data_IF_088413385905
#
_entry.id   IF_088413385905
#
_cell.length_a   1.000
_cell.length_b   1.000
_cell.length_c   1.000
_cell.angle_alpha   90.00
_cell.angle_beta   90.00
_cell.angle_gamma   90.00
#
_symmetry.space_group_name_H-M   'P 1'
#
loop_
_entity.id
_entity.type
_entity.pdbx_description
1 polymer ?
#
# COMPACT_ATOMS: atom_id res chain seq x y z
N UNK A 1 -11.98 4.53 -6.49
CA UNK A 1 -11.63 4.23 -8.27
C UNK A 1 -12.81 4.76 -9.26
N UNK A 2 -12.62 4.57 -10.37
CA UNK A 2 -13.95 5.09 -11.69
C UNK A 2 -13.91 3.62 -12.17
N UNK A 3 -15.29 3.09 -12.98
CA UNK A 3 -15.19 2.25 -14.01
C UNK A 3 -15.82 2.84 -15.36
N UNK A 4 -15.40 2.04 -16.60
CA UNK A 4 -15.80 2.40 -17.57
C UNK A 4 -17.04 2.96 -18.15
N UNK A 5 -17.92 2.33 -17.09
CA UNK A 5 -19.62 2.59 -16.92
C UNK A 5 -20.10 3.98 -16.76
N UNK A 6 -19.46 5.11 -15.23
CA UNK A 6 -19.43 5.84 -14.27
C UNK A 6 -19.63 5.57 -12.82
N UNK A 7 -19.68 3.92 -12.75
CA UNK A 7 -19.45 3.77 -11.98
C UNK A 7 -18.31 3.77 -10.66
N UNK A 8 -18.74 4.73 -9.70
CA UNK A 8 -17.34 5.19 -9.02
C UNK A 8 -17.75 3.69 -7.64
N UNK A 9 -16.40 3.28 -7.34
CA UNK A 9 -16.13 2.57 -6.33
C UNK A 9 -15.20 2.96 -5.03
N UNK A 10 -15.74 3.15 -4.14
CA UNK A 10 -14.55 3.76 -2.91
C UNK A 10 -14.52 2.37 -2.24
N UNK A 11 -13.28 2.43 -1.79
CA UNK A 11 -12.52 1.40 -0.93
C UNK A 11 -11.56 1.78 0.04
N UNK A 12 -11.63 1.33 1.07
CA UNK A 12 -11.36 2.23 2.42
C UNK A 12 -11.41 1.35 3.66
N UNK A 13 -10.50 1.53 4.46
CA UNK A 13 -10.35 1.37 5.88
C UNK A 13 -11.97 1.35 6.18
N UNK A 14 -12.56 0.48 6.99
CA UNK A 14 -13.95 0.77 8.09
C UNK A 14 -13.13 0.41 9.42
N UNK A 15 -12.92 2.13 10.18
CA UNK A 15 -12.73 2.05 11.41
C UNK A 15 -14.03 2.18 12.13
N UNK A 16 -15.18 2.55 11.38
CA UNK A 16 -16.44 1.79 12.21
C UNK A 16 -16.99 3.26 13.15
N UNK A 17 -17.95 3.40 13.29
CA UNK A 17 -18.66 4.80 14.05
C UNK A 17 -18.17 5.53 15.45
N UNK A 18 -17.16 4.92 15.76
CA UNK A 18 -15.62 5.57 17.20
C UNK A 18 -15.11 5.67 16.99
N UNK A 19 -15.10 6.28 15.38
CA UNK A 19 -13.46 7.02 14.62
C UNK A 19 -13.86 8.83 15.56
N UNK A 20 -12.64 8.65 16.54
CA UNK A 20 -13.28 10.52 16.92
C UNK A 20 -11.93 11.07 16.23
N UNK A 21 -12.14 12.13 15.78
CA UNK A 21 -11.10 12.90 15.24
C UNK A 21 -10.33 12.45 14.00
N UNK A 22 -9.56 13.10 13.77
CA UNK A 22 -7.93 12.58 12.93
C UNK A 22 -7.33 11.61 13.53
N UNK A 23 -8.32 9.98 13.85
CA UNK A 23 -6.97 9.69 14.76
C UNK A 23 -6.24 8.89 13.66
N UNK A 24 -4.98 7.95 14.62
CA UNK A 24 -4.29 6.84 13.83
C UNK A 24 -4.60 6.70 12.53
N UNK A 25 -3.74 6.42 11.70
CA UNK A 25 -4.04 6.20 10.37
C UNK A 25 -4.33 4.32 10.37
N UNK A 26 -4.33 3.89 11.54
CA UNK A 26 -5.11 2.37 11.64
C UNK A 26 -5.57 2.60 13.14
N UNK A 27 -6.62 1.64 13.45
CA UNK A 27 -7.37 1.61 14.81
C UNK A 27 -6.01 0.58 15.53
N UNK A 28 -5.31 0.24 15.03
CA UNK A 28 -3.90 -0.50 15.49
C UNK A 28 -2.68 0.54 15.82
N UNK A 29 -2.54 1.63 15.52
CA UNK A 29 -1.65 2.28 15.79
C UNK A 29 -1.73 3.27 16.84
N UNK A 30 -0.58 3.00 18.24
CA UNK A 30 -0.46 4.09 19.21
C UNK A 30 -1.42 4.85 19.79
N UNK A 31 -2.37 4.08 20.27
CA UNK A 31 -3.52 4.11 21.32
C UNK A 31 -3.24 3.08 22.56
N UNK A 32 -2.69 2.92 23.42
CA UNK A 32 -2.58 1.98 24.52
C UNK A 32 -3.93 1.69 24.64
N UNK A 33 -4.98 2.50 24.77
CA UNK A 33 -6.52 2.32 24.72
C UNK A 33 -7.21 1.38 24.40
N UNK A 34 -6.63 1.44 23.01
CA UNK A 34 -7.72 0.70 22.18
C UNK A 34 -7.56 -1.05 21.75
N UNK A 35 -6.14 -1.46 22.81
CA UNK A 35 -6.13 -2.83 22.84
C UNK A 35 -7.17 -3.52 23.27
N UNK A 36 -8.99 -3.16 23.46
CA UNK A 36 -9.48 -3.65 24.28
C UNK A 36 -10.22 -4.92 23.02
N UNK A 37 -9.55 -5.83 23.84
CA UNK A 37 -10.01 -7.65 23.40
C UNK A 37 -9.90 -8.05 21.89
N UNK A 38 -8.77 -8.06 21.98
CA UNK A 38 -8.47 -9.79 20.90
C UNK A 38 -7.69 -10.87 21.25
N UNK A 39 -8.01 -12.13 21.29
CA UNK A 39 -7.62 -12.53 21.64
C UNK A 39 -5.95 -12.83 21.12
N UNK A 40 -5.21 -13.48 22.16
CA UNK A 40 -3.76 -13.09 21.90
C UNK A 40 -3.21 -14.02 20.74
N UNK A 41 -3.51 -14.61 19.51
CA UNK A 41 -2.95 -15.16 18.86
C UNK A 41 -2.75 -14.65 17.68
N UNK A 42 -3.30 -13.52 17.23
CA UNK A 42 -3.47 -12.72 15.84
C UNK A 42 -2.95 -11.40 16.04
N UNK A 43 -2.42 -11.00 14.66
CA UNK A 43 -2.00 -9.41 14.87
C UNK A 43 -3.07 -8.48 14.70
N UNK A 44 -3.21 -7.71 15.69
CA UNK A 44 -4.79 -6.67 14.95
C UNK A 44 -4.32 -6.54 13.50
N UNK A 45 -5.86 -6.30 13.04
CA UNK A 45 -6.22 -6.11 11.81
C UNK A 45 -7.22 -5.26 11.46
N UNK A 46 -6.57 -4.51 10.32
CA UNK A 46 -8.23 -3.89 9.83
C UNK A 46 -8.84 -4.53 9.09
N UNK A 47 -10.54 -3.71 8.84
CA UNK A 47 -11.16 -4.41 7.75
C UNK A 47 -10.75 -3.51 6.53
N UNK A 48 -11.10 -3.66 5.49
CA UNK A 48 -11.32 -2.77 4.02
C UNK A 48 -12.41 -3.25 3.58
N UNK A 49 -13.20 -2.47 2.79
CA UNK A 49 -14.52 -1.85 2.66
C UNK A 49 -14.52 -1.54 0.90
N UNK A 50 -15.60 -1.96 0.79
CA UNK A 50 -15.70 -1.23 -0.59
C UNK A 50 -17.52 -1.12 -1.18
N UNK A 51 -17.49 0.27 -1.30
CA UNK A 51 -18.83 0.47 -2.13
C UNK A 51 -19.47 1.30 -3.22
N UNK A 52 -20.48 1.18 -3.79
CA UNK A 52 -20.38 1.53 -5.12
C UNK A 52 -21.36 2.67 -5.47
N UNK A 53 -21.51 3.26 -6.36
CA UNK A 53 -22.15 4.59 -6.37
C UNK A 53 -22.22 4.45 -7.99
N UNK A 54 -23.60 4.83 -8.38
CA UNK A 54 -24.20 4.66 -9.82
C UNK A 54 -24.65 5.87 -10.12
N UNK A 55 -24.92 7.05 -9.31
CA UNK A 55 -25.03 8.31 -9.68
C UNK A 55 -24.57 9.52 -9.02
N UNK A 56 -23.43 9.48 -9.57
CA UNK A 56 -22.05 10.37 -9.31
C UNK A 56 -21.52 10.58 -7.94
N UNK A 57 -21.71 9.81 -7.24
CA UNK A 57 -21.77 9.69 -5.68
C UNK A 57 -22.63 10.07 -4.44
N UNK A 58 -24.09 10.63 -5.28
CA UNK A 58 -25.53 11.07 -4.78
C UNK A 58 -25.86 9.83 -3.70
N UNK A 59 -25.97 8.50 -4.22
CA UNK A 59 -26.02 7.37 -3.34
C UNK A 59 -24.84 6.39 -3.02
N UNK A 60 -24.59 5.73 -2.46
CA UNK A 60 -24.00 4.30 -2.15
C UNK A 60 -24.38 3.21 -1.75
N UNK A 61 -23.95 1.73 -2.01
CA UNK A 61 -24.36 0.53 -1.65
C UNK A 61 -24.08 0.33 -0.44
N UNK A 62 -24.85 -0.85 0.00
CA UNK A 62 -24.03 -1.55 1.04
C UNK A 62 -22.67 -1.95 1.39
N UNK A 63 -21.91 -1.83 2.27
CA UNK A 63 -20.92 -2.14 2.12
C UNK A 63 -20.30 -3.24 1.50
N UNK A 64 -19.21 -3.40 1.09
CA UNK A 64 -18.58 -5.02 0.57
C UNK A 64 -17.13 -5.37 1.13
N UNK A 65 -17.49 -6.05 1.97
CA UNK A 65 -15.84 -6.71 2.53
C UNK A 65 -15.09 -7.15 1.92
N UNK A 66 -13.71 -6.34 1.47
CA UNK A 66 -12.32 -6.85 0.63
C UNK A 66 -11.50 -7.80 1.34
N UNK A 67 -11.54 -7.25 2.43
CA UNK A 67 -10.64 -8.06 3.80
C UNK A 67 -10.86 -7.46 4.86
N UNK A 68 -10.18 -8.27 6.39
CA UNK A 68 -10.56 -8.09 7.47
C UNK A 68 -9.02 -8.42 8.08
N UNK A 69 -8.21 -8.31 7.31
CA UNK A 69 -6.60 -8.81 7.48
C UNK A 69 -5.93 -7.57 6.75
N UNK A 70 -6.30 -6.78 7.15
CA UNK A 70 -5.53 -5.41 6.15
C UNK A 70 -4.20 -4.95 8.04
N UNK A 71 -3.03 -4.41 7.21
CA UNK A 71 -1.82 -4.34 8.20
C UNK A 71 -1.56 -3.50 8.01
N UNK A 72 -1.16 -2.85 9.34
CA UNK A 72 -0.04 -1.94 9.24
C UNK A 72 1.43 -2.03 8.57
N UNK A 73 2.30 -0.76 8.80
CA UNK A 73 3.57 -0.43 8.73
C UNK A 73 4.42 -1.53 9.52
N UNK A 74 5.98 -2.28 8.80
CA UNK A 74 6.37 -2.40 10.30
C UNK A 74 6.86 -1.63 11.56
N UNK A 75 6.77 -1.85 12.39
CA UNK A 75 7.37 -1.28 14.15
C UNK A 75 8.32 0.12 13.83
N UNK A 76 7.37 0.95 14.13
CA UNK A 76 8.60 2.74 13.94
C UNK A 76 8.14 2.97 12.63
N UNK A 77 7.93 2.24 12.04
CA UNK A 77 7.35 2.99 10.07
C UNK A 77 6.09 3.67 10.30
N UNK A 78 5.96 4.88 10.00
CA UNK A 78 4.64 5.69 9.75
C UNK A 78 4.53 5.47 8.57
N UNK A 79 3.61 4.79 7.90
CA UNK A 79 2.83 4.19 7.07
C UNK A 79 1.30 3.87 7.23
N UNK A 80 0.43 2.79 6.73
CA UNK A 80 0.58 2.52 5.63
C UNK A 80 -0.84 2.19 4.89
N UNK A 81 -0.94 3.00 4.17
CA UNK A 81 -2.24 3.02 3.12
C UNK A 81 -2.63 1.98 2.39
N UNK A 82 -3.55 1.41 2.09
CA UNK A 82 -4.05 0.73 0.85
C UNK A 82 -3.88 1.44 -0.39
N UNK A 83 -4.10 0.72 -1.45
CA UNK A 83 -3.96 1.23 -2.66
C UNK A 83 -5.22 0.71 -3.66
N UNK A 84 -5.67 1.11 -4.70
CA UNK A 84 -6.59 0.66 -5.56
C UNK A 84 -6.65 1.45 -6.91
N UNK A 85 -6.72 0.87 -7.81
CA UNK A 85 -7.10 1.50 -9.12
C UNK A 85 -7.82 -0.09 -9.77
N UNK A 86 -8.68 1.46 -11.21
CA UNK A 86 -8.74 -0.10 -12.09
C UNK A 86 -8.20 0.58 -13.33
N UNK A 87 -8.12 -0.82 -14.10
CA UNK A 87 -7.98 -1.17 -14.91
C UNK A 87 -8.83 -0.21 -16.48
N UNK A 88 -8.30 0.63 -17.11
CA UNK A 88 -9.46 1.46 -17.64
C UNK A 88 -9.49 1.06 -18.81
N UNK A 89 -8.91 -0.50 -19.74
CA UNK A 89 -9.17 -0.96 -20.71
C UNK A 89 -9.48 -2.26 -20.49
N UNK A 90 -10.07 -3.02 -19.29
CA UNK A 90 -10.59 -4.06 -18.88
C UNK A 90 -11.66 -3.52 -18.12
N UNK A 91 -11.78 -2.91 -17.55
CA UNK A 91 -12.70 -2.15 -16.18
C UNK A 91 -12.42 -3.18 -15.21
N UNK A 92 -11.18 -4.02 -14.86
CA UNK A 92 -11.08 -4.58 -13.60
C UNK A 92 -10.71 -4.14 -12.78
N UNK A 93 -10.90 -4.07 -11.18
CA UNK A 93 -10.83 -3.34 -10.12
C UNK A 93 -9.66 -3.83 -9.26
N UNK A 94 -8.45 -3.58 -8.95
CA UNK A 94 -7.59 -4.01 -8.10
C UNK A 94 -7.72 -3.10 -6.58
N UNK A 95 -7.23 -3.94 -6.01
CA UNK A 95 -6.64 -3.24 -4.27
C UNK A 95 -5.46 -3.90 -3.85
N UNK A 96 -4.53 -2.89 -3.11
CA UNK A 96 -3.19 -3.91 -2.56
C UNK A 96 -3.32 -2.66 -1.24
N UNK A 97 -2.41 -3.59 -0.14
CA UNK A 97 -2.29 -3.91 1.14
C UNK A 97 -1.28 -4.54 1.75
N UNK A 98 -0.60 -3.81 3.04
CA UNK A 98 0.32 -5.07 3.67
C UNK A 98 -0.45 -5.60 4.91
N UNK A 99 -0.19 -6.82 4.75
CA UNK A 99 -0.44 -8.14 5.86
C UNK A 99 -0.33 -7.80 7.03
N UNK A 100 -1.42 -8.19 7.96
CA UNK A 100 -1.18 -7.60 9.20
C UNK A 100 0.28 -7.82 9.94
N UNK A 101 1.20 -8.67 9.60
CA UNK A 101 2.58 -8.54 10.00
C UNK A 101 3.43 -8.28 9.44
N UNK A 102 3.04 -7.11 8.11
CA UNK A 102 3.96 -6.61 7.61
C UNK A 102 5.16 -7.26 6.84
N UNK A 103 4.87 -8.41 6.70
CA UNK A 103 5.67 -9.60 6.13
C UNK A 103 5.36 -9.98 4.39
N UNK A 104 4.43 -9.34 4.51
CA UNK A 104 3.60 -9.79 2.59
C UNK A 104 2.87 -8.55 2.00
N UNK A 105 2.97 -8.38 0.73
CA UNK A 105 2.08 -7.29 -0.02
C UNK A 105 0.91 -8.11 -0.49
N UNK A 106 -0.57 -7.67 0.13
CA UNK A 106 -1.68 -8.42 -0.44
C UNK A 106 -2.49 -7.50 -1.88
N UNK A 107 -2.89 -8.86 -2.56
CA UNK A 107 -4.08 -8.21 -3.87
C UNK A 107 -5.06 -8.43 -3.64
N UNK A 108 -6.17 -8.02 -4.12
CA UNK A 108 -7.59 -8.22 -4.17
C UNK A 108 -8.02 -7.95 -5.87
N UNK A 109 -8.73 -8.66 -6.23
CA UNK A 109 -9.60 -8.04 -7.63
C UNK A 109 -11.12 -8.03 -7.45
N UNK A 110 -11.58 -7.28 -8.18
CA UNK A 110 -13.01 -7.74 -8.56
C UNK A 110 -13.25 -7.13 -9.84
N UNK A 111 -14.63 -7.16 -10.54
CA UNK A 111 -15.12 -7.15 -12.16
C UNK A 111 -16.00 -5.78 -11.32
N UNK A 112 -17.01 -5.44 -10.67
CA UNK A 112 -18.13 -4.97 -10.04
C UNK A 112 -18.10 -3.83 -9.07
N UNK A 113 -16.55 -3.87 -8.05
CA UNK A 113 -16.52 -3.57 -6.95
C UNK A 113 -17.21 -3.77 -5.60
N UNK A 114 -18.33 -4.86 -5.76
CA UNK A 114 -18.89 -5.68 -5.13
C UNK A 114 -19.05 -6.91 -4.52
N UNK A 115 -17.98 -7.69 -5.04
CA UNK A 115 -17.45 -9.23 -4.81
C UNK A 115 -16.02 -9.12 -5.64
N UNK A 116 -15.29 -9.69 -4.65
CA UNK A 116 -14.14 -9.91 -4.39
C UNK A 116 -13.25 -11.18 -4.08
N UNK A 117 -12.51 -11.13 -5.35
CA UNK A 117 -11.81 -12.46 -4.61
C UNK A 117 -11.08 -12.76 -3.81
N UNK A 118 -10.80 -13.79 -3.08
CA UNK A 118 -9.86 -14.09 -2.32
C UNK A 118 -8.41 -13.31 -2.69
N UNK A 119 -7.96 -12.85 -1.51
CA UNK A 119 -6.16 -12.51 -1.73
C UNK A 119 -5.76 -13.41 -2.20
N UNK A 120 -4.38 -12.83 -3.00
CA UNK A 120 -3.39 -14.00 -2.93
C UNK A 120 -2.12 -12.72 -2.76
N UNK A 121 -1.19 -13.91 -2.71
CA UNK A 121 0.54 -12.66 -1.81
C UNK A 121 0.50 -12.35 -3.67
N UNK A 122 1.80 -11.06 -2.88
CA UNK A 122 2.32 -10.29 -4.39
C UNK A 122 3.92 -10.53 -3.76
N UNK A 123 4.10 -10.85 -2.37
CA UNK A 123 5.63 -11.11 -2.30
C UNK A 123 5.33 -12.05 -1.40
N UNK A 124 6.62 -13.11 -1.22
CA UNK A 124 6.54 -14.01 -0.79
C UNK A 124 7.52 -13.81 0.82
N UNK A 125 7.16 -13.66 1.95
CA UNK A 125 7.31 -14.15 3.09
C UNK A 125 8.66 -14.72 3.20
N UNK A 126 9.90 -13.78 3.89
CA UNK A 126 11.13 -13.85 4.08
C UNK A 126 11.41 -13.26 5.79
N UNK A 127 12.51 -14.02 6.27
CA UNK A 127 12.69 -13.55 7.74
C UNK A 127 13.47 -12.41 7.84
N UNK A 128 13.17 -12.09 8.49
CA UNK A 128 13.84 -10.52 8.46
C UNK A 128 13.67 -9.17 7.60
N UNK A 129 12.41 -9.31 7.07
CA UNK A 129 11.93 -9.11 5.59
C UNK A 129 10.49 -8.51 6.06
N UNK A 130 10.47 -6.97 5.90
CA UNK A 130 8.99 -6.36 6.05
C UNK A 130 8.64 -5.86 5.15
N UNK A 131 7.57 -4.92 4.58
CA UNK A 131 7.06 -4.75 3.63
C UNK A 131 6.18 -3.05 4.15
N UNK A 132 6.50 -2.18 3.25
CA UNK A 132 5.55 -0.59 3.77
C UNK A 132 4.93 -0.49 2.15
N UNK A 133 4.45 1.07 2.39
CA UNK A 133 4.26 1.93 1.05
C UNK A 133 3.72 0.95 0.02
N UNK A 134 2.55 0.63 -0.18
CA UNK A 134 2.02 0.11 -1.51
C UNK A 134 1.49 1.17 -2.60
N UNK A 135 1.47 0.42 -3.58
CA UNK A 135 0.48 1.14 -4.61
C UNK A 135 0.25 0.56 -5.76
N UNK A 136 -0.70 0.32 -6.15
CA UNK A 136 -1.45 0.02 -7.69
C UNK A 136 -1.91 0.48 -8.87
N UNK A 137 -1.46 0.33 -9.68
CA UNK A 137 -1.76 0.69 -11.28
C UNK A 137 -1.90 -0.70 -12.40
N UNK A 138 -2.95 -0.25 -13.04
CA UNK A 138 -3.49 -1.24 -14.14
C UNK A 138 -3.74 -0.88 -15.77
N UNK A 139 -3.07 -1.46 -16.49
CA UNK A 139 -3.49 -1.01 -17.67
C UNK A 139 -3.94 -2.08 -19.10
N UNK A 140 -4.70 -2.40 -19.82
CA UNK A 140 -4.58 -3.22 -20.61
C UNK A 140 -4.24 -4.32 -19.97
N UNK A 141 -5.02 -5.04 -19.07
CA UNK A 141 -4.78 -6.48 -18.47
C UNK A 141 -3.21 -6.70 -17.65
N UNK A 142 -2.26 -5.43 -17.88
CA UNK A 142 -1.23 -5.53 -16.85
C UNK A 142 -1.54 -4.85 -15.31
N UNK A 143 -1.24 -5.72 -14.50
CA UNK A 143 -0.86 -4.78 -12.91
C UNK A 143 0.48 -4.73 -12.72
N UNK A 144 0.58 -3.47 -12.30
CA UNK A 144 1.77 -3.08 -11.41
C UNK A 144 1.86 -2.58 -10.12
N UNK A 145 2.81 -3.27 -8.99
CA UNK A 145 2.30 -3.33 -7.56
C UNK A 145 3.87 -2.76 -7.15
N UNK A 146 3.82 -1.65 -6.71
CA UNK A 146 4.86 -0.90 -6.39
C UNK A 146 4.95 -1.10 -4.74
N UNK A 147 5.73 -1.26 -3.80
CA UNK A 147 6.60 -1.57 -2.68
C UNK A 147 7.34 -1.37 -2.08
N UNK A 148 7.75 -1.19 -0.73
CA UNK A 148 8.66 -0.18 -0.19
C UNK A 148 9.23 -1.93 0.86
N UNK A 149 10.31 -2.66 0.41
CA UNK A 149 10.87 -3.86 1.17
C UNK A 149 11.81 -2.85 2.22
N UNK A 150 11.51 -3.36 3.06
CA UNK A 150 12.71 -3.18 4.31
C UNK A 150 13.21 -4.49 5.23
N UNK A 151 14.60 -3.97 5.14
CA UNK A 151 15.41 -5.82 5.79
C UNK A 151 15.48 -4.98 7.29
N UNK A 152 15.54 -5.87 8.05
CA UNK A 152 16.43 -6.10 9.26
C UNK A 152 17.11 -5.06 9.44
N UNK A 153 17.22 -4.27 10.67
CA UNK A 153 18.42 -3.31 11.12
C UNK A 153 19.89 -4.03 10.94
N UNK A 154 20.68 -3.62 10.21
CA UNK A 154 22.24 -3.76 10.00
C UNK A 154 22.80 -3.13 10.77
N UNK A 155 24.28 -3.57 10.88
CA UNK A 155 25.36 -2.62 11.47
C UNK A 155 25.45 -1.32 10.00
N UNK A 156 25.41 -1.45 8.90
CA UNK A 156 25.20 -0.26 8.15
C UNK A 156 24.37 0.67 7.94
N UNK A 157 23.23 0.39 8.15
CA UNK A 157 21.88 1.21 8.84
C UNK A 157 20.37 0.34 8.31
N UNK A 158 19.37 1.29 8.49
CA UNK A 158 18.20 0.82 8.14
C UNK A 158 17.62 1.26 6.88
N UNK A 159 17.86 0.54 5.47
CA UNK A 159 17.43 0.60 4.24
C UNK A 159 15.87 0.05 3.91
N UNK A 160 15.77 0.67 3.15
CA UNK A 160 14.61 0.33 2.09
C UNK A 160 15.04 0.28 0.97
N UNK A 161 14.28 -0.64 -0.43
CA UNK A 161 14.10 -0.62 -1.65
C UNK A 161 12.71 -0.49 -1.90
N UNK A 162 12.75 0.32 -2.86
CA UNK A 162 11.32 0.54 -3.71
C UNK A 162 11.45 -0.59 -4.75
N UNK A 163 10.41 -0.92 -5.01
CA UNK A 163 10.35 -2.43 -5.82
C UNK A 163 9.17 -2.22 -6.75
N UNK A 164 9.49 -3.08 -7.74
CA UNK A 164 7.95 -2.91 -8.63
C UNK A 164 7.86 -4.73 -9.04
N UNK A 165 6.08 -5.20 -8.91
CA UNK A 165 6.07 -6.56 -9.09
C UNK A 165 4.97 -6.49 -10.31
N UNK A 166 4.77 -7.11 -11.08
CA UNK A 166 4.25 -7.23 -11.93
C UNK A 166 3.12 -8.80 -12.16
N UNK A 167 2.05 -8.47 -12.56
CA UNK A 167 0.73 -9.75 -12.95
C UNK A 167 -0.11 -8.93 -14.23
N UNK A 168 -0.42 -9.97 -14.70
CA UNK A 168 -1.50 -10.18 -15.93
C UNK A 168 -2.65 -10.93 -15.12
N UNK A 169 -2.88 -11.64 -14.55
CA UNK A 169 -3.75 -12.69 -13.75
C UNK A 169 -4.02 -12.35 -11.97
N UNK A 170 -3.57 -11.68 -11.56
CA UNK A 170 -3.49 -11.24 -10.50
C UNK A 170 -3.09 -12.53 -9.67
N UNK A 171 -2.37 -13.33 -10.27
CA UNK A 171 -1.58 -15.02 -9.38
C UNK A 171 -0.73 -15.06 -9.56
N UNK A 172 -0.39 -14.96 -10.73
CA UNK A 172 1.57 -15.22 -10.65
C UNK A 172 1.97 -13.78 -10.75
N UNK A 173 3.42 -13.76 -10.25
CA UNK A 173 3.82 -12.41 -10.17
C UNK A 173 5.44 -12.79 -10.77
N UNK A 174 5.85 -11.94 -11.72
CA UNK A 174 7.49 -11.74 -12.59
C UNK A 174 8.06 -11.08 -11.13
N UNK A 175 9.18 -11.74 -11.26
CA UNK A 175 10.52 -11.41 -10.03
C UNK A 175 10.53 -9.64 -10.11
N UNK A 176 10.54 -9.46 -8.93
CA UNK A 176 10.37 -7.96 -8.41
C UNK A 176 11.38 -6.89 -9.36
N UNK A 177 11.66 -5.86 -9.94
CA UNK A 177 12.38 -5.04 -10.48
C UNK A 177 12.45 -3.87 -9.24
N UNK A 178 13.79 -4.00 -8.66
CA UNK A 178 14.55 -2.72 -8.07
C UNK A 178 14.39 -1.68 -8.79
N UNK A 179 13.46 -0.10 -8.21
CA UNK A 179 13.32 1.14 -8.47
C UNK A 179 14.88 1.62 -7.31
N UNK A 180 15.36 2.59 -8.47
CA UNK A 180 16.39 3.08 -8.09
C UNK A 180 17.75 2.40 -6.65
N UNK A 181 18.43 3.70 -6.09
CA UNK A 181 18.97 2.58 -5.10
C UNK A 181 18.12 2.64 -3.64
N UNK A 182 18.71 1.89 -2.76
CA UNK A 182 18.31 2.37 -1.12
C UNK A 182 18.08 2.97 -0.85
N UNK A 183 17.05 3.45 -0.20
CA UNK A 183 16.48 4.70 0.89
C UNK A 183 17.33 4.27 2.15
N UNK A 184 18.09 5.27 2.59
CA UNK A 184 18.56 5.06 4.17
C UNK A 184 17.48 6.01 5.33
N UNK A 185 17.14 5.39 6.32
CA UNK A 185 16.09 5.59 6.75
C UNK A 185 16.63 6.56 7.65
N UNK A 186 18.09 6.14 8.08
CA UNK A 186 18.71 7.10 9.08
C UNK A 186 18.31 8.82 9.40
N UNK A 187 18.02 9.29 7.38
CA UNK A 187 17.78 10.78 6.91
C UNK A 187 16.42 11.10 6.64
N UNK A 188 15.16 9.91 7.08
CA UNK A 188 14.09 10.11 6.84
C UNK A 188 13.63 11.23 7.92
N UNK A 189 12.43 11.83 7.52
CA UNK A 189 11.66 12.72 8.25
C UNK A 189 11.19 11.79 9.74
N UNK A 190 10.52 12.73 10.67
CA UNK A 190 10.40 12.00 12.15
C UNK A 190 8.57 12.77 11.98
N UNK A 191 8.07 11.87 11.72
CA UNK A 191 6.52 11.72 12.60
C UNK A 191 5.92 10.63 13.14
N UNK A 192 6.04 10.63 14.59
CA UNK A 192 5.55 9.72 15.45
C UNK A 192 6.18 8.09 14.97
N UNK A 193 7.38 8.21 14.85
CA UNK A 193 8.23 7.43 13.81
C UNK A 193 9.36 8.09 12.60
N UNK A 194 9.45 6.71 12.39
CA UNK A 194 10.34 6.97 10.73
C UNK A 194 9.36 7.09 9.75
N UNK A 195 9.52 8.31 8.96
CA UNK A 195 8.45 8.40 8.39
C UNK A 195 8.91 8.40 6.42
N UNK A 196 9.19 6.97 5.92
CA UNK A 196 9.61 6.65 4.98
C UNK A 196 8.75 7.59 3.52
N UNK A 197 7.66 8.19 3.76
CA UNK A 197 6.72 9.22 3.23
C UNK A 197 5.68 8.36 2.23
N UNK A 198 4.64 8.56 2.61
CA UNK A 198 3.45 8.12 2.46
C UNK A 198 3.10 8.73 0.87
N UNK A 199 4.34 9.18 0.07
CA UNK A 199 3.71 9.92 -0.85
C UNK A 199 4.23 9.07 -2.30
N UNK A 200 3.89 7.87 -2.42
CA UNK A 200 4.11 7.41 -3.37
C UNK A 200 2.93 7.04 -4.31
N UNK A 201 3.59 7.05 -5.66
CA UNK A 201 2.18 6.83 -7.20
C UNK A 201 2.77 6.34 -8.19
N UNK A 202 2.03 5.32 -8.79
CA UNK A 202 1.99 4.36 -9.78
C UNK A 202 1.54 4.79 -10.64
N UNK A 203 1.67 4.70 -11.86
CA UNK A 203 0.30 5.42 -12.88
C UNK A 203 1.00 4.23 -14.31
N UNK A 204 0.00 3.45 -14.76
CA UNK A 204 0.19 2.76 -16.04
C UNK A 204 -0.70 3.19 -17.40
N UNK A 205 0.29 3.27 -18.43
CA UNK A 205 -0.33 3.87 -19.86
C UNK A 205 -0.03 2.69 -20.97
N UNK A 206 -0.36 2.51 -22.16
CA UNK A 206 -0.16 1.90 -22.97
C UNK A 206 1.45 1.66 -23.36
N UNK A 207 2.29 0.65 -23.22
CA UNK A 207 3.36 0.58 -23.46
C UNK A 207 4.42 1.13 -22.44
N UNK A 208 3.96 1.89 -20.93
CA UNK A 208 4.44 2.61 -20.03
C UNK A 208 3.81 2.33 -18.56
N UNK A 209 5.04 1.95 -17.42
CA UNK A 209 4.81 2.55 -16.20
C UNK A 209 5.55 3.44 -15.38
N UNK A 210 5.21 4.49 -14.72
CA UNK A 210 5.64 5.85 -13.81
C UNK A 210 5.33 5.09 -12.37
N UNK A 211 6.60 5.41 -11.69
CA UNK A 211 6.78 5.06 -10.40
C UNK A 211 7.29 6.53 -9.53
N UNK A 212 6.21 6.76 -8.30
CA UNK A 212 7.37 8.27 -7.83
C UNK A 212 7.49 7.51 -6.59
N UNK A 213 8.49 7.50 -5.71
CA UNK A 213 8.44 7.51 -4.40
C UNK A 213 9.41 9.11 -3.53
N UNK A 214 9.44 8.47 -2.13
CA UNK A 214 10.18 9.64 -1.32
C UNK A 214 11.80 8.36 -1.02
N UNK A 215 12.54 9.25 -1.36
CA UNK A 215 14.21 8.41 -0.77
C UNK A 215 14.45 9.75 -0.08
N UNK A 216 15.17 8.81 0.56
CA UNK A 216 15.82 9.41 1.81
C UNK A 216 17.79 9.22 1.87
N UNK A 217 18.11 10.06 1.84
CA UNK A 217 19.73 9.55 1.30
C UNK A 217 20.45 11.13 2.70
N UNK A 218 22.23 10.75 2.62
CA UNK A 218 22.83 11.85 3.99
C UNK A 218 22.67 13.22 3.08
N UNK A 219 21.94 14.06 3.80
CA UNK A 219 22.54 15.78 3.32
C UNK A 219 23.71 16.16 3.18
N UNK A 220 23.63 16.16 2.02
CA UNK A 220 25.11 17.96 1.48
C UNK A 220 25.23 18.77 2.51
N UNK A 221 24.06 19.02 3.20
CA UNK A 221 24.33 20.58 4.13
C UNK A 221 25.18 19.38 5.35
N UNK A 222 26.29 19.97 5.61
CA UNK A 222 26.63 19.72 7.67
C UNK A 222 25.52 20.58 8.29
N UNK A 223 25.68 19.35 9.54
CA UNK A 223 24.57 19.58 10.29
C UNK A 223 22.90 19.59 9.81
N UNK A 224 22.72 19.12 8.85
CA UNK A 224 21.17 19.19 8.54
C UNK A 224 20.92 17.26 8.83
N UNK A 225 19.82 17.38 9.80
CA UNK A 225 19.55 15.76 10.02
C UNK A 225 18.86 14.83 8.97
N UNK A 226 17.96 15.40 8.52
CA UNK A 226 16.78 15.05 7.37
C UNK A 226 17.06 15.62 6.10
N UNK A 227 16.86 14.35 5.16
CA UNK A 227 16.95 14.60 3.76
C UNK A 227 15.89 13.76 2.85
N UNK A 228 14.94 14.10 2.48
CA UNK A 228 14.20 13.25 1.17
C UNK A 228 13.69 14.31 0.07
N UNK A 229 14.01 13.30 -0.78
CA UNK A 229 13.50 14.17 -2.19
C UNK A 229 12.30 12.84 -2.83
N UNK A 230 11.79 13.30 -3.71
CA UNK A 230 10.60 12.74 -4.67
C UNK A 230 11.66 12.10 -5.81
N UNK A 231 11.85 10.64 -5.55
CA UNK A 231 12.34 10.42 -6.68
C UNK A 231 11.30 9.41 -7.78
N UNK A 232 11.80 9.29 -9.16
CA UNK A 232 10.59 8.78 -10.03
C UNK A 232 11.06 7.78 -10.68
N UNK A 233 10.58 6.74 -11.42
CA UNK A 233 11.21 6.25 -12.51
C UNK A 233 10.05 5.53 -13.71
N UNK A 234 10.47 5.34 -14.96
CA UNK A 234 9.99 5.03 -16.04
C UNK A 234 10.01 4.01 -16.74
N UNK A 235 9.17 2.89 -16.62
CA UNK A 235 9.57 1.69 -17.65
C UNK A 235 8.55 1.45 -19.12
N UNK A 236 9.11 0.69 -19.77
CA UNK A 236 8.62 0.40 -20.72
C UNK A 236 8.16 -1.25 -20.14
N UNK A 237 6.82 -1.39 -20.80
CA UNK A 237 6.10 -2.45 -20.43
C UNK A 237 5.85 -3.79 -21.82
#
# INVERSE_FOLDING_TARGET
MIMPNGTIVDTYLDFGTAAGGEGPESRIGQNEAVRAVFPASAPPADTMVSRTSHDGGATWSAPSTITTAAGEGPVGIRCCLPSAATDPVTGRLWVVWISPNSTTVMLSQSYDGTHWRLATRVTIPRAGVDYSNVDVAAYGGQVFIANALHRAPTAQGHFVQQQLSVTTDGRHFAPPIKLGPPSDLTYAAQARGIFPGDYMGTAATHGRVYSVWAHSSKPATAGARFHQVVFGATLKT
#
